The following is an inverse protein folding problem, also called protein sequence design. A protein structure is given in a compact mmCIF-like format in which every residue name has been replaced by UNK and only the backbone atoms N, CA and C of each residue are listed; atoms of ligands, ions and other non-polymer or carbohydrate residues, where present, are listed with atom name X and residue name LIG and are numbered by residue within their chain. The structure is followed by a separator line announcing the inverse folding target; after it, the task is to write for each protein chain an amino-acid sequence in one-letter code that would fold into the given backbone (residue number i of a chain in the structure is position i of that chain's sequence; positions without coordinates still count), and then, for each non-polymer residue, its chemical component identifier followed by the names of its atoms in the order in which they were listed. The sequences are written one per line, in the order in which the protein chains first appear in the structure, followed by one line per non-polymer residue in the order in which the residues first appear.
data_IF_667495370863
#
_entry.id   IF_667495370863
#
_cell.length_a   1.000
_cell.length_b   1.000
_cell.length_c   1.000
_cell.angle_alpha   90.00
_cell.angle_beta   90.00
_cell.angle_gamma   90.00
#
_symmetry.space_group_name_H-M   'P 1'
#
loop_
_entity.id
_entity.type
_entity.pdbx_description
1 polymer ?
#
# COMPACT_ATOMS: atom_id res chain seq x y z
N UNK A 1 -22.62 -29.18 -1.60
CA UNK A 1 -21.48 -27.61 -1.89
C UNK A 1 -22.04 -26.82 -0.76
N UNK A 2 -21.55 -26.52 0.11
CA UNK A 2 -21.75 -25.22 1.10
C UNK A 2 -22.09 -23.82 0.33
N UNK A 3 -22.86 -23.35 0.41
CA UNK A 3 -23.70 -21.76 0.13
C UNK A 3 -23.74 -21.12 1.56
N UNK A 4 -22.55 -19.63 1.28
CA UNK A 4 -22.42 -18.92 2.17
C UNK A 4 -23.65 -17.39 1.19
N UNK A 5 -24.23 -16.81 1.61
CA UNK A 5 -25.00 -15.61 1.02
C UNK A 5 -25.46 -15.08 2.23
N UNK A 6 -25.14 -13.56 1.74
CA UNK A 6 -25.20 -12.57 2.59
C UNK A 6 -26.25 -11.44 1.48
N UNK A 7 -27.52 -11.05 2.35
CA UNK A 7 -28.57 -10.50 1.79
C UNK A 7 -28.46 -9.05 2.89
N UNK A 8 -28.21 -8.12 2.01
CA UNK A 8 -28.28 -6.31 2.84
C UNK A 8 -29.24 -5.69 2.15
N UNK A 9 -30.35 -4.73 2.92
CA UNK A 9 -31.11 -4.03 2.39
C UNK A 9 -31.04 -2.55 3.22
N UNK A 10 -30.86 -2.16 3.20
CA UNK A 10 -30.13 -0.53 3.23
C UNK A 10 -31.40 0.51 2.91
N UNK A 11 -32.49 1.07 4.11
CA UNK A 11 -33.90 1.48 4.05
C UNK A 11 -32.88 3.26 4.78
N UNK A 12 -32.97 3.76 4.00
CA UNK A 12 -32.52 5.35 4.71
C UNK A 12 -34.35 6.30 4.23
N UNK A 13 -34.61 7.06 5.46
CA UNK A 13 -36.23 7.76 5.58
C UNK A 13 -35.94 8.50 4.01
N UNK A 14 -36.96 9.06 3.94
CA UNK A 14 -37.22 10.06 2.51
C UNK A 14 -37.15 11.59 2.87
N UNK A 15 -36.03 12.11 3.77
CA UNK A 15 -35.90 13.24 4.14
C UNK A 15 -34.49 13.81 3.47
N UNK A 16 -35.37 14.91 3.22
CA UNK A 16 -34.25 15.59 2.24
C UNK A 16 -33.19 15.56 2.64
N UNK A 17 -31.68 15.44 1.68
CA UNK A 17 -30.43 15.36 2.03
C UNK A 17 -30.40 17.08 3.23
N UNK A 18 -29.63 16.29 4.44
CA UNK A 18 -29.38 17.67 5.13
C UNK A 18 -27.65 17.21 5.34
N UNK A 19 -26.97 18.71 5.57
CA UNK A 19 -25.62 18.22 5.81
C UNK A 19 -24.77 17.58 6.93
N UNK A 20 -25.89 16.84 7.69
CA UNK A 20 -25.34 15.91 8.51
C UNK A 20 -25.70 14.73 8.87
N UNK A 21 -25.63 14.04 7.32
CA UNK A 21 -25.89 12.72 7.23
C UNK A 21 -24.08 12.30 6.97
N UNK A 22 -23.80 11.53 8.17
CA UNK A 22 -23.13 10.44 8.34
C UNK A 22 -22.37 9.60 6.98
N UNK A 23 -23.10 9.07 6.62
CA UNK A 23 -23.24 7.87 5.86
C UNK A 23 -23.21 6.43 6.20
N UNK A 24 -22.65 5.54 5.70
CA UNK A 24 -23.10 4.52 6.20
C UNK A 24 -21.87 3.34 5.88
N UNK A 25 -20.43 3.08 7.20
CA UNK A 25 -19.92 2.30 6.74
C UNK A 25 -19.74 1.02 7.37
N UNK A 26 -19.47 -0.12 6.47
CA UNK A 26 -20.15 -1.23 6.43
C UNK A 26 -18.14 -2.21 6.26
N UNK A 27 -17.96 -2.55 7.43
CA UNK A 27 -16.28 -4.09 7.19
C UNK A 27 -16.89 -5.33 7.18
N UNK A 28 -16.31 -5.88 6.67
CA UNK A 28 -16.84 -7.37 6.65
C UNK A 28 -15.63 -7.99 6.50
N UNK A 29 -15.45 -8.95 8.26
CA UNK A 29 -14.08 -9.45 8.18
C UNK A 29 -14.84 -11.21 7.87
N UNK A 30 -14.31 -11.93 7.36
CA UNK A 30 -14.01 -13.02 7.33
C UNK A 30 -13.02 -13.80 8.70
N UNK A 31 -13.99 -14.62 9.19
CA UNK A 31 -13.31 -15.73 10.62
C UNK A 31 -13.41 -16.46 10.32
N UNK A 32 -12.55 -17.63 11.22
CA UNK A 32 -12.84 -18.35 11.46
C UNK A 32 -12.32 -19.25 12.50
N UNK A 33 -13.24 -20.17 13.92
CA UNK A 33 -12.90 -21.00 14.90
C UNK A 33 -11.71 -20.78 15.41
N UNK A 34 -11.65 -20.58 16.95
CA UNK A 34 -10.17 -20.89 17.18
C UNK A 34 -9.99 -22.34 17.16
N UNK A 35 -11.01 -23.40 16.94
CA UNK A 35 -10.26 -24.78 16.83
C UNK A 35 -10.10 -24.82 15.11
N UNK A 36 -10.38 -24.23 14.33
CA UNK A 36 -9.66 -24.17 12.72
C UNK A 36 -8.41 -23.27 12.47
N UNK A 37 -8.19 -22.30 13.40
CA UNK A 37 -7.04 -21.56 13.09
C UNK A 37 -5.55 -22.37 13.10
N UNK A 38 -5.01 -21.69 11.81
CA UNK A 38 -3.81 -22.26 10.74
C UNK A 38 -2.70 -21.41 11.71
N UNK A 39 -1.55 -21.93 12.23
CA UNK A 39 -0.65 -20.82 12.69
C UNK A 39 0.14 -20.08 11.42
N UNK A 40 0.25 -20.76 10.59
CA UNK A 40 0.87 -20.49 9.51
C UNK A 40 -0.13 -18.84 8.53
N UNK A 41 -1.03 -18.91 8.65
CA UNK A 41 -1.80 -18.12 7.65
C UNK A 41 -2.77 -17.12 8.79
N UNK A 42 -2.87 -17.50 9.83
CA UNK A 42 -4.22 -16.81 10.92
C UNK A 42 -3.35 -16.03 11.85
N UNK A 43 -4.50 -15.31 12.33
CA UNK A 43 -4.31 -14.71 13.65
C UNK A 43 -5.66 -14.79 14.42
N UNK A 44 -4.52 -15.32 15.98
CA UNK A 44 -5.73 -15.85 16.92
C UNK A 44 -6.09 -14.13 17.68
N UNK A 45 -7.53 -13.52 17.46
CA UNK A 45 -7.93 -12.69 18.49
C UNK A 45 -8.21 -13.25 19.93
N UNK A 46 -7.47 -11.76 20.52
CA UNK A 46 -7.57 -11.96 22.30
C UNK A 46 -8.47 -12.93 22.57
N UNK A 47 -9.70 -11.89 22.49
CA UNK A 47 -11.05 -12.00 23.41
C UNK A 47 -12.37 -12.97 22.21
N UNK A 48 -12.13 -12.47 21.28
CA UNK A 48 -13.10 -13.34 20.57
C UNK A 48 -13.50 -14.48 20.27
N UNK A 49 -12.16 -15.47 20.36
CA UNK A 49 -12.37 -16.26 20.03
C UNK A 49 -12.12 -17.29 18.86
N UNK A 50 -11.76 -16.28 17.87
CA UNK A 50 -11.86 -16.30 16.59
C UNK A 50 -10.65 -15.84 16.12
N UNK A 51 -9.67 -16.40 14.54
CA UNK A 51 -8.99 -15.97 14.18
C UNK A 51 -9.41 -15.50 12.79
N UNK A 52 -9.02 -14.31 12.41
CA UNK A 52 -8.59 -13.55 10.89
C UNK A 52 -7.70 -14.07 10.10
N UNK A 53 -7.28 -13.72 8.96
CA UNK A 53 -6.19 -13.68 8.16
C UNK A 53 -5.14 -12.66 8.61
N UNK A 54 -3.80 -13.41 8.47
CA UNK A 54 -2.50 -12.72 8.80
C UNK A 54 -2.12 -11.24 8.37
N UNK A 55 -3.25 -11.29 6.55
CA UNK A 55 -3.00 -10.45 6.03
C UNK A 55 -3.89 -8.68 6.86
N UNK A 56 -4.61 -8.91 7.55
CA UNK A 56 -5.83 -7.91 8.39
C UNK A 56 -5.22 -7.40 9.39
N UNK A 57 -3.99 -8.25 9.76
CA UNK A 57 -3.57 -7.65 11.26
C UNK A 57 -2.30 -6.39 10.89
N UNK A 58 -2.28 -5.13 11.26
CA UNK A 58 -1.88 -3.99 11.33
C UNK A 58 -2.32 -3.46 9.75
N UNK A 59 -3.49 -3.57 9.38
CA UNK A 59 -4.12 -2.66 8.50
C UNK A 59 -4.63 -1.67 9.17
N UNK A 60 -4.50 -0.96 9.91
CA UNK A 60 -5.71 -0.01 10.60
C UNK A 60 -7.22 -0.11 10.63
N UNK A 61 -7.25 -1.09 10.63
CA UNK A 61 -8.64 -1.73 10.65
C UNK A 61 -8.94 -2.58 11.62
N UNK A 62 -9.73 -2.53 12.99
CA UNK A 62 -10.09 -3.60 14.14
C UNK A 62 -11.19 -4.44 13.34
N UNK A 63 -10.46 -5.73 13.05
CA UNK A 63 -11.42 -6.75 12.23
C UNK A 63 -11.89 -7.99 13.38
N UNK A 64 -10.64 -7.81 14.21
CA UNK A 64 -11.38 -8.20 15.53
C UNK A 64 -12.77 -7.80 16.18
N UNK A 65 -12.79 -6.79 16.02
CA UNK A 65 -13.73 -5.76 17.60
C UNK A 65 -13.65 -5.90 18.72
N UNK A 66 -12.22 -6.73 19.13
CA UNK A 66 -11.64 -6.21 20.08
C UNK A 66 -10.04 -5.20 20.15
N UNK A 67 -9.83 -4.64 19.17
CA UNK A 67 -8.70 -4.26 18.53
C UNK A 67 -7.55 -5.07 18.78
N UNK A 68 -7.09 -6.22 19.07
CA UNK A 68 -5.73 -7.26 19.12
C UNK A 68 -5.12 -7.66 17.87
N UNK A 69 -6.34 -7.28 16.79
CA UNK A 69 -5.43 -6.97 15.83
C UNK A 69 -4.48 -5.78 15.26
N UNK A 70 -5.15 -4.81 16.08
CA UNK A 70 -4.26 -3.29 15.52
C UNK A 70 -3.74 -2.73 16.91
N UNK A 71 -2.84 -3.76 17.79
CA UNK A 71 -2.06 -3.05 18.93
C UNK A 71 -0.97 -1.78 18.92
N UNK A 72 -1.17 -0.43 19.66
CA UNK A 72 -0.11 0.59 19.62
C UNK A 72 1.15 0.83 19.10
N UNK A 73 1.87 -0.68 19.80
CA UNK A 73 3.08 -0.65 18.75
C UNK A 73 3.17 -1.67 16.84
N UNK A 74 1.90 -1.22 16.05
CA UNK A 74 1.78 -1.60 14.93
C UNK A 74 2.33 -0.28 14.05
N UNK A 75 3.81 -0.92 14.16
CA UNK A 75 4.24 0.12 12.73
C UNK A 75 2.85 -0.39 11.50
N UNK A 76 2.26 0.71 11.33
CA UNK A 76 1.20 1.08 10.53
C UNK A 76 1.99 0.23 8.61
N UNK A 77 1.34 -0.56 8.37
CA UNK A 77 2.05 -0.96 6.86
C UNK A 77 1.61 -0.35 6.46
N UNK A 78 1.32 0.97 5.84
CA UNK A 78 1.22 1.76 5.32
C UNK A 78 1.48 1.04 3.76
N UNK A 79 0.68 0.81 2.53
CA UNK A 79 0.69 0.10 1.69
C UNK A 79 1.46 0.77 0.54
N UNK A 80 2.22 1.73 0.73
CA UNK A 80 3.49 2.18 -0.22
C UNK A 80 4.08 1.00 -0.79
N UNK A 81 3.26 0.10 -1.39
CA UNK A 81 3.82 0.03 -3.25
C UNK A 81 4.82 0.11 -3.17
N UNK A 82 6.28 -0.53 -3.63
CA UNK A 82 7.64 -0.05 -4.41
C UNK A 82 7.70 0.92 -5.25
N UNK A 83 6.23 1.89 -5.57
CA UNK A 83 6.35 2.56 -7.10
C UNK A 83 6.54 4.26 -6.33
N UNK A 84 7.39 4.62 -5.48
CA UNK A 84 7.95 5.74 -5.13
C UNK A 84 9.32 6.04 -6.04
N UNK A 85 9.89 4.78 -6.08
CA UNK A 85 11.41 4.62 -6.73
C UNK A 85 10.92 4.84 -8.61
N UNK A 86 9.71 4.05 -9.00
CA UNK A 86 9.46 4.29 -10.63
C UNK A 86 10.12 5.49 -11.08
N UNK A 87 9.95 6.79 -10.79
CA UNK A 87 10.57 7.97 -11.17
C UNK A 87 11.47 8.22 -11.26
N UNK A 88 12.33 7.81 -9.89
CA UNK A 88 14.11 7.77 -9.50
C UNK A 88 14.74 6.36 -10.83
N UNK A 89 14.51 5.25 -11.12
CA UNK A 89 15.12 4.25 -11.93
C UNK A 89 14.86 5.10 -13.29
N UNK A 90 13.61 5.98 -13.69
CA UNK A 90 13.53 6.25 -15.22
C UNK A 90 14.83 7.73 -15.48
N UNK A 91 15.09 8.32 -13.91
CA UNK A 91 15.84 9.68 -14.10
C UNK A 91 17.55 9.30 -14.66
N UNK A 92 17.99 8.33 -13.91
CA UNK A 92 19.29 7.59 -13.93
C UNK A 92 19.24 6.75 -15.49
N UNK A 93 18.55 6.53 -16.33
CA UNK A 93 18.53 6.32 -17.18
C UNK A 93 18.97 7.35 -18.86
N UNK A 94 17.56 8.70 -18.25
CA UNK A 94 17.67 9.59 -19.37
C UNK A 94 19.50 10.46 -18.42
N UNK A 95 19.62 10.82 -17.51
CA UNK A 95 21.17 11.13 -16.76
C UNK A 95 22.28 10.73 -17.40
N UNK A 96 22.23 9.67 -18.07
CA UNK A 96 23.58 8.81 -18.54
C UNK A 96 23.62 9.37 -19.94
N UNK A 97 22.34 9.24 -20.80
CA UNK A 97 22.40 9.66 -21.72
C UNK A 97 23.26 10.99 -22.14
N UNK A 98 22.67 11.61 -21.08
CA UNK A 98 22.96 13.03 -21.66
C UNK A 98 24.38 13.34 -21.06
N UNK A 99 24.68 12.94 -19.83
CA UNK A 99 26.03 13.34 -19.68
C UNK A 99 27.80 13.05 -20.84
N UNK A 100 26.59 11.20 -21.30
CA UNK A 100 27.91 10.64 -22.78
C UNK A 100 28.10 12.09 -23.72
N UNK A 101 26.97 12.54 -24.13
CA UNK A 101 26.52 13.90 -25.55
C UNK A 101 27.42 15.37 -24.80
N UNK A 102 27.30 15.72 -23.67
CA UNK A 102 28.37 16.33 -22.94
C UNK A 102 29.49 16.44 -22.78
N UNK A 103 30.21 14.65 -22.29
CA UNK A 103 31.19 14.46 -22.43
C UNK A 103 32.05 14.00 -24.07
N UNK A 104 31.28 13.55 -24.75
CA UNK A 104 31.67 13.83 -26.60
C UNK A 104 31.75 15.07 -26.62
N UNK A 105 31.26 16.20 -26.33
CA UNK A 105 31.32 17.68 -26.91
C UNK A 105 32.24 18.36 -25.81
N UNK A 106 32.62 17.73 -24.34
CA UNK A 106 33.72 18.72 -23.99
C UNK A 106 35.23 17.92 -24.21
N UNK A 107 35.13 16.33 -24.86
CA UNK A 107 36.45 15.78 -25.44
C UNK A 107 36.87 16.41 -26.44
N UNK A 108 35.44 16.71 -27.73
CA UNK A 108 36.12 17.69 -28.67
C UNK A 108 36.31 18.68 -28.88
N UNK A 109 35.96 19.48 -27.78
CA UNK A 109 36.67 21.05 -27.33
C UNK A 109 37.97 20.70 -26.91
N UNK A 110 38.47 19.53 -26.11
CA UNK A 110 39.58 20.03 -25.19
C UNK A 110 41.19 19.25 -26.56
N UNK A 111 39.89 18.02 -27.56
CA UNK A 111 40.81 17.79 -28.94
C UNK A 111 41.13 19.25 -29.18
N UNK A 112 40.66 20.10 -29.70
CA UNK A 112 40.72 21.15 -31.15
C UNK A 112 41.73 22.60 -29.90
N UNK A 113 41.49 22.65 -28.46
CA UNK A 113 42.64 23.47 -27.87
C UNK A 113 43.56 23.03 -27.86
N UNK A 114 43.96 21.70 -27.88
CA UNK A 114 45.40 21.27 -28.04
C UNK A 114 46.33 21.23 -29.34
N UNK A 115 45.50 21.10 -29.91
CA UNK A 115 45.94 21.25 -31.47
C UNK A 115 46.77 22.63 -31.33
N UNK A 116 45.90 23.19 -31.04
CA UNK A 116 45.89 25.34 -31.37
C UNK A 116 46.57 25.74 -30.15
N UNK A 117 47.57 25.12 -29.42
CA UNK A 117 48.67 25.58 -28.64
C UNK A 117 50.12 24.67 -28.49
N UNK A 118 50.31 24.26 -30.08
CA UNK A 118 51.40 23.56 -30.42
C UNK A 118 51.61 23.79 -31.73
N UNK A 119 51.27 24.93 -32.44
CA UNK A 119 51.86 26.05 -33.76
C UNK A 119 51.85 27.21 -33.32
#
# INVERSE_FOLDING_TARGET
MRENRITLEVVTSNSPPSANYTGLNILFTGYVSRSRCSPNNMFPCLESKVCISKALFCDGIDHCGDGSDEPDDCESIDQHTWIEWAPMLCWISVYSLFSAVLFKVYSKKKRSVMVFRNL
#
